data_IF_148700771689
#
_entry.id   IF_148700771689
#
_cell.length_a   1.000
_cell.length_b   1.000
_cell.length_c   1.000
_cell.angle_alpha   90.00
_cell.angle_beta   90.00
_cell.angle_gamma   90.00
#
_symmetry.space_group_name_H-M   'P 1'
#
loop_
_entity.id
_entity.type
_entity.pdbx_description
1 polymer ?
#
# COMPACT_ATOMS: atom_id res chain seq x y z
N UNK A 1 -29.00 15.47 10.77
CA UNK A 1 -28.04 15.92 11.44
C UNK A 1 -26.66 15.68 11.87
N UNK A 2 -25.72 16.05 10.88
CA UNK A 2 -24.79 15.63 10.95
C UNK A 2 -23.68 16.55 11.70
N UNK A 3 -23.26 15.67 12.97
CA UNK A 3 -22.27 16.12 13.84
C UNK A 3 -21.25 16.94 13.44
N UNK A 4 -20.81 18.06 12.87
CA UNK A 4 -19.56 18.27 12.91
C UNK A 4 -18.39 18.50 14.17
N UNK A 5 -17.64 16.97 13.97
CA UNK A 5 -16.63 16.89 14.86
C UNK A 5 -15.70 17.78 15.12
N UNK A 6 -14.97 18.51 15.66
CA UNK A 6 -14.34 19.22 16.26
C UNK A 6 -12.69 19.34 15.92
N UNK A 7 -12.33 19.69 14.91
CA UNK A 7 -10.71 20.30 14.21
C UNK A 7 -9.62 20.72 15.59
N UNK A 8 -9.58 20.37 16.25
CA UNK A 8 -8.98 21.20 17.46
C UNK A 8 -8.55 20.31 18.74
N UNK A 9 -8.93 18.92 18.80
CA UNK A 9 -8.37 18.06 20.58
C UNK A 9 -7.42 17.72 20.41
N UNK A 10 -6.28 18.18 21.41
CA UNK A 10 -5.22 16.71 21.12
C UNK A 10 -5.33 15.02 21.03
N UNK A 11 -6.84 14.83 21.62
CA UNK A 11 -7.30 13.64 21.25
C UNK A 11 -7.57 12.93 20.04
N UNK A 12 -7.10 13.86 19.10
CA UNK A 12 -7.66 13.47 17.92
C UNK A 12 -5.86 13.12 17.09
N UNK A 13 -5.02 13.22 17.69
CA UNK A 13 -3.79 12.90 17.06
C UNK A 13 -3.77 11.51 16.51
N UNK A 14 -2.90 11.25 15.60
CA UNK A 14 -2.61 9.83 15.48
C UNK A 14 -1.34 10.01 16.14
N UNK A 15 -1.27 8.17 17.44
CA UNK A 15 -0.21 7.89 18.21
C UNK A 15 -0.16 6.47 18.76
N UNK A 16 1.07 6.07 19.09
CA UNK A 16 0.63 4.94 20.11
C UNK A 16 0.84 4.86 21.45
N UNK A 17 0.57 4.22 21.78
CA UNK A 17 0.69 4.52 23.43
C UNK A 17 0.69 2.83 24.08
N UNK A 18 2.40 3.15 24.11
CA UNK A 18 3.38 1.83 24.37
C UNK A 18 2.78 1.42 26.13
N UNK A 19 2.42 2.72 26.95
CA UNK A 19 2.49 2.63 28.58
C UNK A 19 0.71 2.11 28.24
N UNK A 20 -0.26 1.64 27.28
CA UNK A 20 -1.15 0.29 27.89
C UNK A 20 -0.48 -0.69 27.98
N UNK A 21 0.37 -1.34 27.70
CA UNK A 21 1.14 -2.50 27.56
C UNK A 21 1.46 -2.64 25.78
N UNK A 22 2.68 -3.76 25.98
CA UNK A 22 3.24 -4.37 24.82
C UNK A 22 3.12 -5.35 24.55
N UNK A 23 2.93 -6.17 23.28
CA UNK A 23 3.54 -7.73 22.98
C UNK A 23 5.51 -7.39 23.58
N UNK A 24 5.70 -8.95 24.34
CA UNK A 24 7.38 -8.90 25.06
C UNK A 24 7.99 -9.07 23.25
N UNK A 25 9.28 -8.48 23.00
CA UNK A 25 9.91 -8.45 21.87
C UNK A 25 11.45 -8.59 22.52
N UNK A 26 12.00 -9.43 21.66
CA UNK A 26 13.20 -10.18 21.75
C UNK A 26 14.02 -9.39 20.84
N UNK A 27 15.50 -9.16 21.68
CA UNK A 27 16.24 -8.16 21.12
C UNK A 27 17.62 -9.02 20.66
N UNK A 28 17.90 -8.36 19.60
CA UNK A 28 19.73 -8.84 18.55
C UNK A 28 20.36 -7.87 18.51
N UNK A 29 21.44 -7.55 18.93
CA UNK A 29 21.85 -8.55 20.20
C UNK A 29 20.92 -8.70 21.50
N UNK A 30 21.10 -9.57 22.00
CA UNK A 30 20.34 -9.77 23.48
C UNK A 30 20.34 -8.89 24.01
N UNK A 31 19.20 -8.37 24.91
CA UNK A 31 19.07 -7.27 26.07
C UNK A 31 18.06 -7.57 26.76
N UNK A 32 17.92 -7.30 27.88
CA UNK A 32 16.62 -7.20 28.70
C UNK A 32 15.23 -6.39 28.34
N UNK A 33 13.80 -6.94 28.89
CA UNK A 33 13.08 -6.22 28.04
C UNK A 33 13.19 -4.64 28.43
N UNK A 34 13.91 -4.35 29.79
CA UNK A 34 13.80 -2.59 30.43
C UNK A 34 15.06 -2.16 29.43
N UNK A 35 15.37 -2.61 28.29
CA UNK A 35 16.70 -2.03 27.57
C UNK A 35 15.27 -1.58 26.21
N UNK A 36 14.91 -1.81 26.03
CA UNK A 36 14.14 -1.34 25.14
C UNK A 36 14.05 0.06 24.52
N UNK A 37 14.05 0.64 23.66
CA UNK A 37 14.14 1.68 23.04
C UNK A 37 12.82 1.82 23.14
N UNK A 38 12.66 3.40 22.81
CA UNK A 38 10.97 4.13 22.26
C UNK A 38 10.18 3.41 21.04
N UNK A 39 10.91 3.38 20.59
CA UNK A 39 10.37 3.01 19.06
C UNK A 39 9.95 1.40 19.20
N UNK A 40 11.11 0.42 19.61
CA UNK A 40 10.47 -0.95 20.04
C UNK A 40 9.19 -1.05 20.94
N UNK A 41 9.70 -0.11 21.65
CA UNK A 41 7.79 -0.06 22.51
C UNK A 41 7.08 0.03 22.08
N UNK A 42 6.85 1.58 21.32
CA UNK A 42 5.85 1.47 19.81
C UNK A 42 5.45 0.25 18.87
N UNK A 43 6.16 -0.89 18.82
CA UNK A 43 6.45 -1.78 18.01
C UNK A 43 5.58 -2.84 18.61
N UNK A 44 5.84 -2.69 20.48
CA UNK A 44 5.96 -3.98 20.84
C UNK A 44 4.17 -3.09 21.39
N UNK A 45 3.83 -1.80 21.04
CA UNK A 45 2.15 -1.99 21.25
C UNK A 45 1.36 -2.32 19.97
N UNK A 46 2.12 -1.52 18.71
CA UNK A 46 1.21 -2.40 17.32
C UNK A 46 0.79 -3.85 17.66
N UNK A 47 2.24 -4.55 18.20
CA UNK A 47 1.73 -6.13 17.63
C UNK A 47 0.71 -6.53 18.68
N UNK A 48 0.79 -6.00 20.20
CA UNK A 48 -0.25 -6.46 20.94
C UNK A 48 -1.57 -6.10 20.33
N UNK A 49 -1.83 -4.63 19.76
CA UNK A 49 -3.04 -4.50 19.10
C UNK A 49 -3.92 -5.48 17.88
N UNK A 50 -2.51 -6.01 17.14
CA UNK A 50 -2.81 -7.15 16.19
C UNK A 50 -3.02 -8.50 16.62
N UNK A 51 -2.40 -9.26 18.00
CA UNK A 51 -2.93 -10.05 18.48
C UNK A 51 -4.30 -10.08 18.97
N UNK A 52 -5.22 -8.32 19.53
CA UNK A 52 -6.01 -8.61 20.00
C UNK A 52 -7.28 -8.84 18.89
N UNK A 53 -6.68 -7.71 17.47
CA UNK A 53 -7.73 -7.80 16.63
C UNK A 53 -7.74 -9.30 16.23
N UNK A 54 -6.90 -10.05 15.97
CA UNK A 54 -6.98 -11.63 15.54
C UNK A 54 -7.71 -12.29 16.25
N UNK A 55 -7.46 -12.07 17.66
CA UNK A 55 -8.21 -12.83 18.59
C UNK A 55 -9.74 -12.37 18.82
N UNK A 56 -10.21 -11.00 18.25
CA UNK A 56 -11.22 -10.49 18.19
C UNK A 56 -12.08 -11.22 16.61
N UNK A 57 -10.96 -11.93 15.37
CA UNK A 57 -11.50 -11.76 14.44
C UNK A 57 -11.62 -13.36 14.23
N UNK A 58 -11.64 -13.97 15.14
CA UNK A 58 -11.62 -15.41 14.56
C UNK A 58 -10.50 -16.70 14.29
N UNK A 59 -9.56 -15.67 15.27
CA UNK A 59 -8.07 -16.67 15.14
C UNK A 59 -8.49 -17.73 16.41
N UNK A 60 -8.73 -19.15 16.02
CA UNK A 60 -8.39 -19.98 17.11
C UNK A 60 -7.03 -19.62 17.75
N UNK A 61 -7.02 -19.88 19.34
CA UNK A 61 -5.34 -19.82 20.29
C UNK A 61 -4.79 -18.61 20.35
N UNK A 62 -3.87 -18.57 20.48
CA UNK A 62 -2.99 -17.35 20.97
C UNK A 62 -2.34 -16.76 19.39
N UNK A 63 -3.16 -15.62 18.91
CA UNK A 63 -2.53 -14.52 18.05
C UNK A 63 -1.52 -14.42 17.62
N UNK A 64 -0.42 -14.51 18.85
CA UNK A 64 1.17 -14.06 18.90
C UNK A 64 1.71 -15.41 17.60
N UNK A 65 2.43 -15.38 17.14
CA UNK A 65 3.61 -16.13 17.10
C UNK A 65 4.08 -16.99 17.84
N UNK A 66 4.53 -18.32 17.84
CA UNK A 66 5.22 -19.13 18.75
C UNK A 66 6.45 -18.59 18.94
N UNK A 67 7.43 -18.81 17.61
CA UNK A 67 8.43 -17.89 18.09
C UNK A 67 8.73 -16.32 18.71
N UNK A 68 7.91 -15.76 18.68
CA UNK A 68 7.67 -14.21 19.02
C UNK A 68 8.06 -13.43 18.16
N UNK A 69 8.68 -12.26 18.47
CA UNK A 69 9.26 -11.32 18.06
C UNK A 69 10.48 -10.60 18.19
N UNK A 70 11.35 -10.09 17.16
CA UNK A 70 12.49 -10.03 17.51
C UNK A 70 13.03 -8.59 16.70
N UNK A 71 13.19 -7.95 17.76
CA UNK A 71 13.79 -6.58 17.27
C UNK A 71 15.76 -6.76 17.20
N UNK A 72 15.88 -6.75 15.27
CA UNK A 72 17.18 -6.47 15.42
C UNK A 72 17.84 -5.23 14.81
N UNK A 73 19.06 -4.79 15.66
CA UNK A 73 19.84 -3.92 15.18
C UNK A 73 20.56 -3.76 13.96
N UNK A 74 20.23 -3.73 12.79
CA UNK A 74 21.04 -3.71 11.94
C UNK A 74 22.00 -2.78 11.83
N UNK A 75 22.60 -2.09 12.53
CA UNK A 75 23.79 -0.97 12.72
C UNK A 75 24.96 -1.92 13.02
N UNK A 76 24.68 -2.58 13.94
CA UNK A 76 25.88 -3.67 14.52
C UNK A 76 26.43 -4.47 13.39
N UNK A 77 27.81 -3.87 13.04
CA UNK A 77 28.00 -5.04 12.01
C UNK A 77 28.47 -6.09 12.51
N UNK A 78 29.27 -7.08 11.69
CA UNK A 78 29.18 -8.54 11.89
C UNK A 78 30.76 -8.73 13.28
N UNK A 79 30.07 -8.65 14.61
CA UNK A 79 30.80 -8.81 15.42
C UNK A 79 31.20 -10.26 15.44
N UNK A 80 32.52 -10.65 15.22
CA UNK A 80 33.44 -12.04 14.81
C UNK A 80 32.40 -13.33 15.65
N UNK A 81 31.58 -13.83 15.10
CA UNK A 81 31.21 -15.62 15.46
C UNK A 81 30.39 -15.18 16.77
N UNK A 82 29.72 -14.17 17.57
CA UNK A 82 29.37 -14.39 18.49
C UNK A 82 27.66 -15.49 18.38
N UNK A 83 27.43 -16.11 19.21
CA UNK A 83 26.12 -17.23 19.53
C UNK A 83 24.64 -16.88 19.63
N UNK A 84 24.92 -14.82 19.67
CA UNK A 84 23.69 -14.55 19.79
C UNK A 84 23.15 -13.24 19.06
N UNK A 85 23.95 -13.53 17.87
CA UNK A 85 23.51 -12.21 17.06
C UNK A 85 22.51 -12.93 15.50
N UNK A 86 22.03 -13.89 15.82
CA UNK A 86 21.22 -14.38 14.80
C UNK A 86 19.90 -14.80 15.49
N UNK A 87 18.49 -14.48 14.93
CA UNK A 87 17.34 -14.51 15.16
C UNK A 87 16.34 -15.21 14.11
N UNK A 88 15.80 -16.68 14.22
CA UNK A 88 15.13 -17.04 13.34
C UNK A 88 15.59 -16.97 12.03
N UNK A 89 15.03 -17.27 10.97
CA UNK A 89 15.31 -16.78 9.60
C UNK A 89 16.75 -15.83 8.94
N UNK A 90 17.26 -15.19 10.05
CA UNK A 90 18.29 -14.16 10.46
C UNK A 90 19.77 -14.90 10.93
N UNK A 91 21.03 -14.91 9.83
CA UNK A 91 22.33 -15.40 10.57
C UNK A 91 22.84 -14.00 10.73
N UNK A 92 22.88 -12.74 10.45
CA UNK A 92 23.59 -11.68 10.21
C UNK A 92 22.82 -10.18 10.47
N UNK A 93 22.96 -9.66 11.25
CA UNK A 93 21.72 -8.08 11.30
C UNK A 93 21.43 -7.66 9.94
N UNK A 94 22.75 -7.67 8.90
CA UNK A 94 23.04 -7.03 7.99
C UNK A 94 21.78 -7.84 6.86
N UNK A 95 21.02 -8.51 7.18
CA UNK A 95 20.43 -9.43 6.21
C UNK A 95 18.67 -8.99 6.43
N UNK A 96 18.94 -8.18 7.74
CA UNK A 96 17.36 -7.44 8.10
C UNK A 96 17.36 -6.02 7.82
N UNK A 97 19.04 -5.39 7.27
CA UNK A 97 18.52 -4.24 6.65
C UNK A 97 17.65 -3.58 6.27
N UNK A 98 16.60 -2.35 6.71
CA UNK A 98 15.28 -1.78 5.92
C UNK A 98 14.51 -2.49 6.22
N UNK A 99 14.44 -3.62 6.99
CA UNK A 99 13.04 -4.78 6.38
C UNK A 99 12.74 -5.65 7.45
N UNK A 100 11.18 -5.78 7.55
CA UNK A 100 10.54 -6.83 8.91
C UNK A 100 10.08 -7.68 7.66
N UNK A 101 10.63 -8.87 8.33
CA UNK A 101 9.13 -10.36 7.50
C UNK A 101 9.08 -11.27 8.48
N UNK A 102 8.05 -11.88 8.56
CA UNK A 102 7.21 -12.98 9.45
C UNK A 102 8.57 -14.32 8.83
N UNK A 103 8.67 -15.01 10.22
CA UNK A 103 9.74 -16.10 9.43
C UNK A 103 9.16 -17.63 9.50
N UNK A 104 8.54 -18.49 8.60
CA UNK A 104 8.04 -19.73 8.66
C UNK A 104 8.52 -20.64 9.41
N UNK A 105 9.82 -20.76 9.51
CA UNK A 105 10.57 -21.91 10.29
C UNK A 105 10.77 -21.40 11.45
N UNK A 106 10.33 -20.29 11.91
CA UNK A 106 10.68 -19.81 13.72
C UNK A 106 9.48 -19.47 14.06
N UNK A 107 8.37 -19.78 13.02
CA UNK A 107 7.38 -18.79 13.82
C UNK A 107 6.99 -17.55 14.68
N UNK A 108 7.84 -16.93 13.70
CA UNK A 108 8.14 -15.58 14.24
C UNK A 108 8.34 -14.46 13.39
N UNK A 109 8.40 -13.00 14.27
CA UNK A 109 8.36 -11.82 12.94
C UNK A 109 9.74 -11.25 13.44
N UNK A 110 10.83 -10.93 12.72
CA UNK A 110 11.82 -10.15 12.80
C UNK A 110 12.03 -8.71 12.02
N UNK A 111 12.21 -7.69 12.62
CA UNK A 111 12.36 -6.56 11.99
C UNK A 111 13.64 -5.58 12.56
N UNK A 112 13.91 -4.92 11.62
CA UNK A 112 14.88 -3.91 11.71
C UNK A 112 14.62 -2.76 12.39
N UNK A 113 14.91 -2.92 13.80
CA UNK A 113 14.62 -1.63 14.52
C UNK A 113 15.93 -0.43 14.71
N UNK A 114 16.72 -0.40 14.02
CA UNK A 114 17.99 0.83 13.19
C UNK A 114 17.32 1.49 12.42
N UNK A 115 16.81 1.36 11.44
CA UNK A 115 16.79 1.83 10.12
C UNK A 115 15.15 1.87 9.43
N UNK A 116 14.78 0.30 9.85
CA UNK A 116 13.20 0.37 9.06
C UNK A 116 12.09 1.16 10.16
N UNK A 117 12.15 1.17 11.64
CA UNK A 117 11.01 1.33 12.46
C UNK A 117 11.44 2.79 12.69
N UNK A 118 12.48 3.62 12.64
CA UNK A 118 12.92 4.91 12.82
C UNK A 118 12.47 5.48 11.35
N UNK A 119 12.53 5.10 10.12
CA UNK A 119 11.81 5.55 8.59
C UNK A 119 10.66 5.77 9.03
N UNK A 120 9.64 4.41 9.31
CA UNK A 120 8.45 4.26 9.14
C UNK A 120 7.28 5.29 9.81
N UNK A 121 8.00 5.61 11.73
CA UNK A 121 7.98 6.37 12.43
C UNK A 121 8.61 8.09 11.81
N UNK A 122 9.55 8.46 11.51
CA UNK A 122 9.65 9.68 11.37
C UNK A 122 8.72 10.04 9.81
N UNK A 123 8.99 9.38 8.77
CA UNK A 123 8.51 9.79 7.77
C UNK A 123 7.37 9.76 7.31
N UNK A 124 6.67 8.43 7.98
CA UNK A 124 5.02 8.60 7.82
C UNK A 124 4.42 8.49 8.71
N UNK A 125 5.06 8.17 9.99
CA UNK A 125 4.10 8.20 10.84
C UNK A 125 3.32 6.98 11.87
N UNK A 126 2.39 7.12 13.15
CA UNK A 126 1.90 5.78 13.86
C UNK A 126 1.47 4.84 13.40
N UNK A 127 1.02 5.61 12.39
CA UNK A 127 -0.09 4.68 11.66
C UNK A 127 0.30 3.77 10.05
N UNK A 128 1.43 4.03 9.77
CA UNK A 128 1.88 3.90 8.68
C UNK A 128 3.09 2.76 9.15
N UNK A 129 3.73 2.55 10.65
CA UNK A 129 4.33 1.69 11.25
C UNK A 129 3.35 0.69 11.62
N UNK A 130 2.17 0.71 12.13
CA UNK A 130 0.85 -0.54 12.59
C UNK A 130 0.08 -0.58 11.17
N UNK A 131 0.29 -0.46 9.46
CA UNK A 131 -0.26 -0.74 8.73
C UNK A 131 1.05 -1.85 8.17
N UNK A 132 2.07 -1.23 8.27
CA UNK A 132 3.46 -2.43 7.49
C UNK A 132 3.85 -3.60 8.64
N UNK A 133 3.53 -3.48 9.80
CA UNK A 133 3.12 -4.92 11.03
C UNK A 133 1.78 -5.19 10.65
N UNK A 134 0.92 -4.90 10.66
CA UNK A 134 -0.14 -5.72 10.21
C UNK A 134 -0.37 -6.36 8.99
N UNK A 135 0.82 -6.25 7.58
CA UNK A 135 1.20 -6.67 7.07
C UNK A 135 2.18 -7.85 7.56
N UNK A 136 2.95 -7.74 7.75
CA UNK A 136 3.79 -9.08 8.46
C UNK A 136 3.19 -9.50 9.06
N UNK A 137 2.20 -9.24 10.00
CA UNK A 137 1.44 -10.34 11.08
C UNK A 137 0.46 -10.97 10.37
N UNK A 138 0.23 -10.66 9.27
CA UNK A 138 -0.94 -11.30 8.38
C UNK A 138 -0.62 -12.83 8.18
N UNK A 139 1.01 -12.52 7.60
CA UNK A 139 1.84 -13.45 7.41
C UNK A 139 1.78 -14.93 8.45
N UNK A 140 1.94 -14.33 9.28
CA UNK A 140 2.04 -15.31 10.43
C UNK A 140 0.81 -16.13 10.79
N UNK A 141 -0.36 -15.18 10.55
CA UNK A 141 -2.22 -15.73 10.47
C UNK A 141 -2.36 -16.72 9.24
N UNK A 142 -2.03 -16.72 8.10
CA UNK A 142 -1.89 -17.46 6.90
C UNK A 142 -0.68 -18.52 7.09
N UNK A 143 -0.16 -18.79 7.89
CA UNK A 143 0.97 -19.86 8.28
C UNK A 143 0.23 -20.76 9.05
N UNK A 144 -1.08 -20.13 10.05
CA UNK A 144 -1.87 -21.17 10.53
C UNK A 144 -3.83 -21.85 9.97
N UNK A 145 -3.84 -20.12 9.31
CA UNK A 145 -5.35 -21.18 8.78
C UNK A 145 -4.81 -21.35 7.21
N UNK A 146 -4.24 -20.91 6.65
CA UNK A 146 -4.40 -21.50 5.29
C UNK A 146 -3.25 -19.97 4.25
N UNK A 147 -3.12 -20.28 3.45
CA UNK A 147 -2.52 -21.57 2.41
C UNK A 147 -1.48 -21.34 3.64
N UNK A 148 -1.06 -22.96 3.76
CA UNK A 148 0.34 -22.67 4.52
C UNK A 148 1.39 -22.64 3.99
N UNK A 149 3.05 -22.88 4.53
CA UNK A 149 4.19 -23.08 3.26
C UNK A 149 4.24 -24.29 2.44
N UNK A 150 3.20 -25.63 3.31
CA UNK A 150 3.20 -26.16 2.78
C UNK A 150 2.54 -26.82 1.11
N UNK A 151 1.04 -26.18 1.54
CA UNK A 151 0.25 -25.62 0.40
C UNK A 151 0.61 -25.50 -0.87
N UNK A 152 1.29 -23.75 -0.93
CA UNK A 152 2.31 -23.20 -1.63
C UNK A 152 3.43 -24.44 -2.68
N UNK A 153 3.75 -25.08 -1.79
CA UNK A 153 5.07 -25.93 -2.21
C UNK A 153 4.18 -26.74 -3.13
N UNK A 154 2.96 -27.16 -2.63
CA UNK A 154 2.72 -28.19 -3.43
C UNK A 154 1.35 -27.72 -4.46
N UNK A 155 1.22 -26.76 -4.42
CA UNK A 155 0.41 -26.04 -5.46
C UNK A 155 0.83 -24.01 -6.16
N UNK A 156 2.20 -24.04 -6.58
CA UNK A 156 2.65 -23.03 -6.83
C UNK A 156 1.88 -22.11 -7.77
N UNK A 157 1.26 -22.64 -8.79
CA UNK A 157 0.81 -22.27 -10.11
C UNK A 157 -0.75 -21.58 -9.11
N UNK A 158 -1.37 -22.18 -7.74
CA UNK A 158 -2.68 -21.60 -7.80
C UNK A 158 -2.03 -20.63 -6.78
N UNK A 159 -1.14 -21.19 -6.01
CA UNK A 159 -1.01 -20.60 -4.74
C UNK A 159 0.17 -19.51 -5.06
N UNK A 160 0.34 -18.49 -5.82
CA UNK A 160 1.64 -17.68 -6.30
C UNK A 160 2.13 -16.90 -4.91
N UNK A 161 3.31 -17.01 -5.20
CA UNK A 161 3.55 -15.57 -3.69
C UNK A 161 2.82 -13.96 -3.94
N UNK A 162 2.29 -13.77 -4.89
CA UNK A 162 1.59 -12.56 -5.35
C UNK A 162 0.14 -12.31 -4.73
N UNK A 163 -0.45 -14.00 -4.50
CA UNK A 163 -1.72 -13.92 -3.92
C UNK A 163 -1.53 -13.79 -2.60
N UNK A 164 -0.26 -14.67 -1.52
CA UNK A 164 0.08 -14.18 -0.28
C UNK A 164 -0.60 -12.89 -0.03
N UNK A 165 0.66 -12.21 -0.71
CA UNK A 165 1.27 -10.27 -0.39
C UNK A 165 -0.66 -9.92 -0.84
N UNK A 166 -1.16 -9.99 -1.41
CA UNK A 166 -2.58 -9.62 -1.92
C UNK A 166 -3.19 -10.17 -0.92
N UNK A 167 -3.23 -11.14 0.30
CA UNK A 167 -4.21 -11.48 1.55
C UNK A 167 -3.81 -10.63 2.55
N UNK A 168 -1.69 -10.32 2.55
CA UNK A 168 -1.38 -9.84 3.69
C UNK A 168 -2.01 -8.24 3.23
N UNK A 169 -1.85 -7.43 2.64
CA UNK A 169 -2.23 -6.10 1.94
C UNK A 169 -3.61 -5.80 2.25
N UNK A 170 -4.49 -6.70 2.35
CA UNK A 170 -6.02 -6.95 2.62
C UNK A 170 -6.24 -7.41 4.04
N UNK A 171 -5.39 -7.88 4.61
CA UNK A 171 -5.60 -7.86 5.95
C UNK A 171 -5.00 -7.17 6.90
N UNK A 172 -4.29 -5.90 6.42
CA UNK A 172 -3.36 -4.81 6.77
C UNK A 172 -4.81 -3.88 6.93
N UNK A 173 -5.54 -3.65 5.63
CA UNK A 173 -6.62 -2.66 5.54
C UNK A 173 -7.53 -3.53 6.46
N UNK A 174 -8.19 -4.53 6.50
CA UNK A 174 -8.97 -4.73 7.61
C UNK A 174 -8.63 -4.31 8.79
N UNK A 175 -7.35 -4.41 9.47
CA UNK A 175 -6.61 -4.03 10.47
C UNK A 175 -6.72 -2.52 10.70
N UNK A 176 -6.32 -1.94 9.46
CA UNK A 176 -6.43 -0.31 9.53
C UNK A 176 -8.11 0.46 9.78
N UNK A 177 -8.65 0.08 9.04
CA UNK A 177 -10.34 0.22 9.51
C UNK A 177 -10.84 -0.36 11.04
N UNK A 178 -10.39 -1.58 11.63
CA UNK A 178 -10.15 -1.88 13.16
C UNK A 178 -9.96 -0.61 13.84
N UNK A 179 -8.34 -0.12 13.47
CA UNK A 179 -7.91 0.88 14.00
C UNK A 179 -9.02 2.56 13.75
N UNK A 180 -8.89 2.86 12.46
CA UNK A 180 -9.88 4.07 12.30
C UNK A 180 -11.07 4.08 12.86
N UNK A 181 -11.88 2.76 13.32
CA UNK A 181 -13.27 3.15 14.09
C UNK A 181 -13.01 3.11 15.82
N UNK A 182 -11.88 2.81 16.14
CA UNK A 182 -11.28 3.22 17.52
C UNK A 182 -11.37 2.31 18.25
N UNK A 183 -11.17 1.27 17.85
CA UNK A 183 -11.77 -0.08 18.51
C UNK A 183 -10.05 -1.15 19.04
N UNK A 184 -9.09 -0.09 18.76
CA UNK A 184 -7.60 -0.23 19.38
C UNK A 184 -7.23 0.10 20.54
N UNK A 185 -6.60 -0.67 21.42
CA UNK A 185 -6.28 -0.31 23.03
C UNK A 185 -5.19 0.91 22.90
N UNK A 186 -4.45 0.41 22.23
CA UNK A 186 -2.85 1.46 21.83
C UNK A 186 -2.60 2.25 20.75
N UNK A 187 -2.62 1.91 19.67
CA UNK A 187 -2.90 2.24 18.81
C UNK A 187 -4.32 3.64 18.20
N UNK A 188 -3.79 4.63 17.87
CA UNK A 188 -4.68 5.74 17.14
C UNK A 188 -4.71 6.13 15.93
N UNK A 189 -5.62 5.44 15.03
CA UNK A 189 -5.48 6.13 13.61
C UNK A 189 -7.06 7.45 13.52
N UNK A 190 -6.69 8.53 13.62
CA UNK A 190 -7.31 9.17 12.91
C UNK A 190 -8.17 9.21 11.49
N UNK A 191 -8.91 9.40 11.02
CA UNK A 191 -9.66 9.43 9.49
C UNK A 191 -8.96 9.99 8.35
N UNK A 192 -8.44 10.95 9.26
CA UNK A 192 -7.09 11.78 8.24
C UNK A 192 -5.42 11.71 8.09
N UNK A 193 -5.88 10.63 9.11
CA UNK A 193 -4.10 10.04 8.87
C UNK A 193 -4.28 8.88 7.89
N UNK A 194 -5.73 7.88 7.30
CA UNK A 194 -5.27 6.94 6.31
C UNK A 194 -4.31 6.88 5.12
N UNK A 195 -4.30 7.96 4.58
CA UNK A 195 -3.15 8.09 3.16
C UNK A 195 -2.09 8.21 3.51
N UNK A 196 -1.68 8.28 4.92
CA UNK A 196 -0.54 8.78 5.64
C UNK A 196 -0.05 6.98 5.72
N UNK A 197 -0.94 6.76 6.85
CA UNK A 197 -0.83 5.08 7.31
C UNK A 197 -0.44 3.93 6.15
N UNK A 198 -1.21 4.41 4.58
CA UNK A 198 -1.36 3.40 3.54
C UNK A 198 0.55 4.37 2.86
N UNK A 199 0.94 4.93 2.68
CA UNK A 199 1.97 5.26 1.75
C UNK A 199 3.03 4.16 1.77
N UNK A 200 3.48 3.77 2.98
CA UNK A 200 4.19 2.93 2.86
C UNK A 200 3.95 1.64 2.23
N UNK A 201 2.88 1.00 2.60
CA UNK A 201 2.21 -0.04 1.14
C UNK A 201 3.12 0.36 -0.54
N UNK A 202 2.27 1.40 -0.57
CA UNK A 202 2.87 1.99 -2.13
C UNK A 202 4.13 2.54 -2.61
N UNK A 203 4.65 3.30 -1.32
CA UNK A 203 6.27 3.56 -1.59
C UNK A 203 7.40 1.97 -1.49
N UNK A 204 6.56 0.98 -0.89
CA UNK A 204 7.66 -0.53 -1.02
C UNK A 204 7.13 -1.42 -1.98
N UNK A 205 6.33 -0.04 -3.42
CA UNK A 205 5.84 -2.05 -4.03
C UNK A 205 7.27 -2.15 -4.95
N UNK A 206 6.65 -2.91 -5.56
CA UNK A 206 7.38 -3.90 -7.05
C UNK A 206 8.46 -2.93 -8.17
N UNK A 207 9.30 -2.74 -8.80
CA UNK A 207 10.04 -2.03 -9.52
C UNK A 207 8.88 -2.95 -10.78
N UNK A 208 8.65 -1.91 -11.71
CA UNK A 208 7.84 -2.39 -12.83
C UNK A 208 8.43 -3.71 -13.92
N UNK A 209 9.76 -3.69 -13.67
CA UNK A 209 10.50 -5.08 -14.28
C UNK A 209 10.52 -6.25 -13.17
N UNK A 210 10.02 -6.34 -12.16
CA UNK A 210 9.47 -7.08 -11.25
C UNK A 210 8.25 -8.66 -11.83
N UNK A 211 8.56 -9.80 -12.56
CA UNK A 211 7.30 -10.20 -12.60
C UNK A 211 6.45 -10.79 -11.35
N UNK A 212 5.20 -10.85 -11.75
CA UNK A 212 4.00 -11.39 -10.72
C UNK A 212 4.38 -12.71 -9.99
N UNK A 213 4.81 -13.68 -11.35
CA UNK A 213 5.36 -14.46 -10.78
C UNK A 213 6.99 -15.14 -10.25
N UNK A 214 7.64 -13.69 -9.27
CA UNK A 214 8.52 -13.83 -9.12
C UNK A 214 8.40 -14.30 -7.54
N UNK A 215 8.99 -15.24 -6.90
CA UNK A 215 8.70 -15.52 -5.45
C UNK A 215 9.01 -14.59 -4.36
N UNK A 216 9.53 -13.32 -4.84
CA UNK A 216 9.97 -12.18 -3.81
C UNK A 216 8.50 -10.93 -3.93
N UNK A 217 7.79 -10.98 -5.46
CA UNK A 217 6.50 -10.03 -6.21
C UNK A 217 5.81 -9.79 -4.42
N UNK A 218 5.90 -8.46 -4.43
CA UNK A 218 4.65 -7.69 -3.50
C UNK A 218 3.52 -6.89 -4.50
N UNK A 219 3.97 -6.72 -5.47
CA UNK A 219 2.66 -6.05 -6.63
C UNK A 219 3.37 -4.48 -6.29
N UNK A 220 2.50 -3.89 -7.86
CA UNK A 220 2.85 -2.40 -8.22
C UNK A 220 1.79 -1.75 -6.92
N UNK A 221 1.80 -0.11 -6.88
CA UNK A 221 1.16 0.41 -6.15
C UNK A 221 -0.39 0.00 -6.06
N UNK A 222 -0.90 0.27 -7.43
CA UNK A 222 -1.76 0.17 -7.67
C UNK A 222 -2.99 -1.08 -7.01
N UNK A 223 -2.06 -2.13 -7.40
CA UNK A 223 -2.54 -3.62 -7.51
C UNK A 223 -2.21 -3.54 -5.40
N UNK A 224 -1.73 -3.01 -4.71
CA UNK A 224 -1.64 -3.09 -3.10
C UNK A 224 -2.74 -2.62 -2.76
N UNK A 225 -2.37 -1.03 -3.65
CA UNK A 225 -3.61 -0.55 -2.90
C UNK A 225 -4.90 -1.05 -3.33
N UNK A 226 -5.13 -1.65 -4.28
CA UNK A 226 -6.63 -2.29 -4.47
C UNK A 226 -7.18 -3.23 -4.01
N UNK A 227 -6.37 -4.44 -2.99
CA UNK A 227 -6.05 -5.52 -2.09
C UNK A 227 -6.48 -4.54 -0.83
N UNK A 228 -5.58 -3.69 -0.25
CA UNK A 228 -5.97 -2.99 0.60
C UNK A 228 -7.15 -2.74 1.09
N UNK A 229 -7.62 -1.74 0.39
CA UNK A 229 -8.76 -1.15 0.06
C UNK A 229 -10.19 -2.10 0.23
N UNK A 230 -10.29 -3.36 -0.67
CA UNK A 230 -10.98 -4.22 -0.40
C UNK A 230 -11.87 -4.88 1.00
N UNK A 231 -10.77 -4.81 1.74
CA UNK A 231 -11.03 -5.14 3.08
C UNK A 231 -11.12 -3.55 4.01
N UNK A 232 -10.61 -2.47 3.69
CA UNK A 232 -10.66 -1.53 4.92
C UNK A 232 -12.59 -0.78 4.36
N UNK A 233 -12.99 -1.34 3.39
CA UNK A 233 -14.12 -1.49 2.69
C UNK A 233 -15.33 -2.03 3.81
N UNK A 234 -14.85 -3.46 3.49
CA UNK A 234 -15.86 -4.31 3.63
C UNK A 234 -15.73 -5.61 4.66
N UNK A 235 -14.73 -5.38 5.83
CA UNK A 235 -14.39 -5.79 6.75
C UNK A 235 -13.91 -7.43 6.89
N UNK A 236 -13.15 -7.99 7.63
CA UNK A 236 -12.57 -9.05 7.88
C UNK A 236 -12.82 -10.28 7.09
N UNK A 237 -13.98 -10.75 7.06
CA UNK A 237 -14.17 -12.45 6.44
C UNK A 237 -13.66 -12.96 5.04
N UNK A 238 -13.21 -12.13 4.09
CA UNK A 238 -12.91 -12.61 2.78
C UNK A 238 -11.14 -12.37 2.30
N UNK A 239 -10.47 -11.88 3.17
CA UNK A 239 -9.11 -11.81 2.80
C UNK A 239 -8.61 -13.11 1.89
N UNK A 240 -9.11 -14.18 3.18
CA UNK A 240 -8.19 -15.75 2.94
C UNK A 240 -8.84 -16.56 2.04
N UNK A 241 -9.95 -15.93 1.64
CA UNK A 241 -10.66 -16.49 0.21
C UNK A 241 -10.19 -15.79 -1.25
N UNK A 242 -9.34 -14.92 -1.31
CA UNK A 242 -9.26 -14.19 -2.32
C UNK A 242 -8.09 -15.74 -3.31
N UNK A 243 -8.51 -15.84 -4.44
CA UNK A 243 -7.84 -16.69 -5.37
C UNK A 243 -6.80 -15.88 -6.03
N UNK A 244 -6.30 -16.71 -7.09
CA UNK A 244 -5.83 -16.47 -8.17
C UNK A 244 -6.37 -15.57 -9.02
N UNK A 245 -7.85 -16.17 -9.39
CA UNK A 245 -8.80 -15.45 -10.23
C UNK A 245 -9.29 -14.18 -9.37
N UNK A 246 -9.29 -13.96 -8.67
CA UNK A 246 -9.23 -12.41 -8.13
C UNK A 246 -8.17 -11.26 -7.85
N UNK A 247 -7.03 -11.72 -8.41
CA UNK A 247 -6.35 -10.95 -9.21
C UNK A 247 -6.55 -10.33 -10.28
N UNK A 248 -6.69 -9.36 -10.36
CA UNK A 248 -6.88 -8.39 -11.82
C UNK A 248 -5.60 -7.30 -11.35
N UNK A 249 -4.14 -7.96 -11.82
CA UNK A 249 -3.14 -7.37 -11.59
C UNK A 249 -2.94 -6.67 -12.75
N UNK A 250 -2.10 -4.82 -12.89
CA UNK A 250 -2.38 -4.02 -13.64
C UNK A 250 -1.33 -4.79 -14.75
N UNK A 251 0.21 -5.88 -13.72
CA UNK A 251 1.07 -6.43 -14.71
C UNK A 251 0.66 -7.58 -15.50
N UNK A 252 -0.38 -8.00 -15.32
CA UNK A 252 -1.42 -9.39 -16.09
C UNK A 252 -2.26 -9.32 -17.25
N UNK A 253 -2.42 -8.01 -17.17
CA UNK A 253 -3.82 -7.66 -18.06
C UNK A 253 -3.57 -7.91 -19.32
N UNK A 254 -4.47 -8.37 -20.09
CA UNK A 254 -4.17 -8.52 -21.88
C UNK A 254 -3.70 -7.18 -22.55
N UNK A 255 -2.70 -7.39 -23.54
CA UNK A 255 -1.94 -6.37 -24.56
C UNK A 255 -0.57 -5.27 -23.91
N UNK A 256 -0.38 -5.74 -22.39
CA UNK A 256 0.37 -5.48 -21.69
C UNK A 256 1.82 -6.10 -21.73
N UNK A 257 2.03 -6.32 -23.66
CA UNK A 257 3.70 -7.06 -23.48
C UNK A 257 5.03 -6.31 -23.29
N UNK A 258 5.84 -6.56 -22.17
CA UNK A 258 6.57 -5.88 -21.81
C UNK A 258 6.96 -4.61 -21.21
N UNK A 259 6.73 -4.94 -19.59
CA UNK A 259 7.16 -3.44 -19.24
C UNK A 259 8.12 -3.00 -19.33
N UNK A 260 9.19 -2.86 -19.91
CA UNK A 260 9.92 -2.01 -20.50
C UNK A 260 9.91 -0.96 -20.73
N UNK A 261 9.18 -0.30 -20.83
CA UNK A 261 9.06 0.85 -21.53
C UNK A 261 8.92 1.92 -20.30
N UNK A 262 10.08 2.32 -19.60
CA UNK A 262 10.20 2.96 -18.37
C UNK A 262 11.08 4.31 -19.66
N UNK A 263 11.08 4.31 -20.48
CA UNK A 263 11.41 5.25 -21.56
C UNK A 263 10.81 6.29 -22.17
N UNK A 264 10.88 7.99 -22.28
CA UNK A 264 10.06 8.84 -22.66
C UNK A 264 9.44 8.33 -23.48
N UNK A 265 8.06 8.31 -23.66
CA UNK A 265 7.65 8.01 -24.93
C UNK A 265 7.50 9.06 -26.20
N UNK A 266 7.48 10.58 -25.12
CA UNK A 266 7.64 11.85 -26.29
C UNK A 266 8.66 12.51 -25.86
N UNK A 267 8.80 13.45 -26.85
CA UNK A 267 10.22 14.21 -26.82
C UNK A 267 10.25 15.41 -26.26
N UNK A 268 8.90 15.65 -25.45
CA UNK A 268 8.65 16.99 -24.49
C UNK A 268 7.25 16.72 -23.68
N UNK A 269 7.66 17.42 -22.31
CA UNK A 269 6.20 17.45 -22.17
C UNK A 269 4.79 18.46 -22.78
N UNK A 270 4.96 18.92 -23.73
CA UNK A 270 4.43 20.06 -24.47
C UNK A 270 3.90 18.44 -25.50
N UNK A 271 4.53 17.75 -25.76
CA UNK A 271 3.55 16.98 -26.46
C UNK A 271 2.93 15.67 -26.08
N UNK A 272 3.41 15.33 -24.52
CA UNK A 272 2.22 14.59 -24.09
C UNK A 272 1.40 15.06 -23.64
N UNK A 273 1.12 16.65 -23.16
CA UNK A 273 0.46 17.42 -22.81
C UNK A 273 -0.69 17.54 -23.81
N UNK A 274 -0.38 17.20 -25.33
CA UNK A 274 -1.20 17.60 -26.41
C UNK A 274 -2.13 16.53 -26.68
N UNK A 275 -1.46 15.01 -26.43
CA UNK A 275 -1.54 13.78 -26.83
C UNK A 275 -2.60 13.12 -25.34
N UNK A 276 -2.52 13.46 -24.67
CA UNK A 276 -3.17 13.68 -23.08
C UNK A 276 -4.91 14.51 -23.30
N UNK A 277 -4.15 15.34 -23.62
CA UNK A 277 -5.40 16.52 -24.24
C UNK A 277 -6.79 15.59 -24.99
N UNK A 278 -5.93 15.03 -26.15
CA UNK A 278 -6.48 14.43 -27.58
C UNK A 278 -7.16 13.50 -26.57
N UNK A 279 -6.30 12.33 -26.05
CA UNK A 279 -7.22 11.03 -25.14
C UNK A 279 -7.92 11.40 -24.54
N UNK A 280 -8.67 12.34 -23.22
CA UNK A 280 -8.85 12.57 -22.90
C UNK A 280 -10.25 13.12 -23.15
N UNK A 281 -10.52 13.92 -24.46
CA UNK A 281 -11.44 14.15 -25.08
C UNK A 281 -12.34 13.31 -25.81
N UNK A 282 -11.56 12.20 -26.42
CA UNK A 282 -12.12 11.27 -26.77
C UNK A 282 -12.69 10.08 -26.00
N UNK A 283 -12.36 10.33 -24.85
CA UNK A 283 -12.82 9.30 -23.73
C UNK A 283 -13.96 10.06 -23.39
N UNK A 284 -13.80 11.27 -23.18
CA UNK A 284 -15.29 11.96 -22.52
C UNK A 284 -16.75 11.54 -23.62
N UNK A 285 -16.13 11.69 -24.83
CA UNK A 285 -16.92 11.66 -25.87
C UNK A 285 -17.41 10.12 -25.96
N UNK A 286 -16.95 8.86 -25.77
CA UNK A 286 -16.91 7.71 -26.42
C UNK A 286 -17.37 7.17 -24.78
N UNK A 287 -17.61 7.34 -23.70
CA UNK A 287 -18.08 7.80 -21.97
C UNK A 287 -19.49 8.23 -22.19
N UNK A 288 -19.86 9.32 -23.17
CA UNK A 288 -20.82 10.35 -23.12
C UNK A 288 -21.18 10.74 -21.86
N UNK A 289 -20.02 11.57 -21.61
CA UNK A 289 -20.16 11.86 -20.37
C UNK A 289 -20.54 13.89 -20.55
N UNK A 290 -21.35 14.39 -19.43
CA UNK A 290 -21.15 15.89 -19.64
C UNK A 290 -20.06 16.74 -20.36
N UNK A 291 -19.91 17.46 -20.82
CA UNK A 291 -18.64 18.30 -20.49
C UNK A 291 -19.15 18.92 -21.64
N UNK A 292 -17.97 20.54 -21.86
CA UNK A 292 -17.81 21.69 -22.53
C UNK A 292 -17.67 21.19 -24.25
N UNK A 293 -17.02 19.83 -24.47
CA UNK A 293 -16.31 19.38 -25.60
C UNK A 293 -15.24 19.61 -25.89
N UNK A 294 -14.58 20.72 -25.06
CA UNK A 294 -12.86 20.84 -24.93
C UNK A 294 -12.08 20.31 -23.96
N UNK A 295 -11.04 19.38 -23.62
CA UNK A 295 -10.37 19.42 -22.22
C UNK A 295 -9.69 20.73 -21.91
N UNK A 296 -9.91 20.50 -20.62
CA UNK A 296 -9.31 21.57 -19.62
C UNK A 296 -7.72 21.24 -19.16
N UNK A 297 -7.44 22.25 -19.27
CA UNK A 297 -5.87 22.44 -19.13
C UNK A 297 -5.48 21.78 -18.27
N UNK A 298 -4.19 21.35 -18.15
CA UNK A 298 -3.58 20.80 -16.78
C UNK A 298 -3.71 22.40 -16.00
N UNK A 299 -3.57 21.89 -14.58
CA UNK A 299 -3.09 23.19 -13.37
C UNK A 299 -1.55 22.92 -13.48
N UNK A 300 -0.98 24.48 -13.35
CA UNK A 300 0.51 24.07 -12.68
C UNK A 300 1.05 23.77 -11.81
N UNK A 301 0.05 23.76 -10.97
CA UNK A 301 0.74 23.00 -9.55
C UNK A 301 0.67 21.70 -9.59
N UNK A 302 -0.52 20.90 -10.26
CA UNK A 302 -0.37 19.70 -10.41
C UNK A 302 0.32 18.72 -11.27
N UNK A 303 1.40 20.00 -12.63
CA UNK A 303 2.13 19.76 -13.12
C UNK A 303 3.60 19.37 -12.42
N UNK A 304 3.70 20.45 -11.47
CA UNK A 304 4.50 20.66 -11.26
C UNK A 304 4.97 19.55 -9.54
N UNK A 305 3.83 18.71 -9.52
CA UNK A 305 3.78 17.46 -8.44
C UNK A 305 4.29 16.91 -9.31
N UNK A 306 3.47 16.87 -10.48
CA UNK A 306 3.86 15.62 -11.31
C UNK A 306 5.20 15.37 -11.94
N UNK A 307 6.14 16.18 -12.02
CA UNK A 307 7.39 16.49 -12.62
C UNK A 307 8.61 15.38 -12.13
N UNK A 308 8.59 14.88 -10.66
CA UNK A 308 9.37 13.64 -10.17
C UNK A 308 8.74 12.22 -10.61
N UNK A 309 7.74 12.24 -10.95
CA UNK A 309 6.61 10.72 -11.35
C UNK A 309 7.26 10.71 -13.05
N UNK A 310 6.78 11.33 -13.87
CA UNK A 310 6.67 10.82 -15.42
C UNK A 310 6.33 11.51 -16.00
N UNK A 311 6.15 11.01 -17.24
CA UNK A 311 5.17 11.92 -18.29
C UNK A 311 4.21 11.86 -18.23
N UNK A 312 3.52 10.35 -17.70
CA UNK A 312 2.19 9.84 -17.73
C UNK A 312 1.35 10.53 -16.84
N UNK A 313 2.34 11.32 -15.36
CA UNK A 313 2.00 11.92 -14.30
C UNK A 313 1.13 12.85 -14.72
N UNK A 314 2.46 13.67 -16.11
CA UNK A 314 2.15 15.48 -16.42
C UNK A 314 0.62 15.01 -17.20
N UNK A 315 0.51 13.97 -18.10
CA UNK A 315 -0.75 13.52 -19.03
C UNK A 315 -2.36 13.34 -18.09
N UNK A 316 -1.95 12.73 -16.57
CA UNK A 316 -3.08 12.71 -15.56
C UNK A 316 -3.23 14.09 -15.27
N UNK A 317 -2.49 14.97 -15.01
CA UNK A 317 -3.04 16.50 -14.63
C UNK A 317 -4.23 17.34 -15.71
N UNK A 318 -4.20 16.14 -16.73
CA UNK A 318 -4.80 17.24 -17.92
C UNK A 318 -6.39 16.31 -17.54
N UNK A 319 -6.25 14.62 -17.01
CA UNK A 319 -7.37 14.74 -16.95
C UNK A 319 -7.92 14.40 -15.25
N UNK A 320 -7.29 15.04 -14.42
CA UNK A 320 -7.62 15.50 -13.29
C UNK A 320 -8.67 17.05 -13.28
N UNK A 321 -7.96 17.59 -14.31
CA UNK A 321 -8.52 19.04 -14.54
C UNK A 321 -9.67 18.59 -15.19
N UNK A 322 -9.91 18.47 -16.36
CA UNK A 322 -11.48 17.67 -16.86
C UNK A 322 -11.77 16.55 -15.83
N UNK A 323 -12.05 16.18 -15.29
CA UNK A 323 -12.56 15.60 -13.92
C UNK A 323 -13.23 16.30 -12.98
N UNK A 324 -12.58 17.21 -12.51
CA UNK A 324 -13.03 18.42 -11.79
C UNK A 324 -14.17 19.28 -12.41
N UNK A 325 -13.90 19.86 -13.74
CA UNK A 325 -15.23 20.41 -14.18
C UNK A 325 -15.95 19.25 -14.43
N UNK A 326 -16.03 18.18 -14.69
CA UNK A 326 -17.33 17.65 -14.66
C UNK A 326 -17.79 16.90 -13.78
N UNK A 327 -16.91 16.83 -12.57
CA UNK A 327 -17.79 16.31 -11.23
C UNK A 327 -17.95 17.24 -10.48
N UNK A 328 -17.21 18.29 -10.58
CA UNK A 328 -17.22 19.68 -9.44
C UNK A 328 -16.28 18.94 -8.20
N UNK A 329 -15.98 17.91 -8.10
CA UNK A 329 -14.67 17.61 -6.76
C UNK A 329 -13.72 16.98 -7.40
N UNK A 330 -12.49 17.21 -5.99
CA UNK A 330 -11.55 16.02 -6.41
C UNK A 330 -11.21 14.50 -6.28
N UNK A 331 -12.50 14.10 -5.56
CA UNK A 331 -12.44 13.34 -5.54
C UNK A 331 -13.06 12.37 -6.39
N UNK A 332 -14.28 12.53 -7.33
CA UNK A 332 -14.78 12.26 -8.58
C UNK A 332 -13.69 13.13 -9.81
N UNK A 333 -12.62 14.22 -9.81
CA UNK A 333 -12.23 14.25 -10.78
C UNK A 333 -10.52 13.08 -10.71
N UNK A 334 -10.43 12.37 -9.19
CA UNK A 334 -9.65 11.21 -8.89
C UNK A 334 -9.80 10.05 -9.68
N UNK A 335 -11.22 9.60 -9.28
CA UNK A 335 -12.15 9.04 -10.07
C UNK A 335 -12.07 8.62 -11.65
N UNK A 336 -12.08 9.83 -12.52
CA UNK A 336 -12.46 10.33 -13.88
C UNK A 336 -10.91 9.91 -14.27
N UNK A 337 -9.54 10.74 -13.25
CA UNK A 337 -8.54 9.62 -13.68
C UNK A 337 -8.15 8.43 -13.84
N UNK A 338 -8.70 7.83 -12.79
CA UNK A 338 -8.23 6.10 -12.82
C UNK A 338 -9.41 5.65 -13.90
N UNK A 339 -10.75 6.41 -14.04
CA UNK A 339 -11.37 5.63 -15.52
C UNK A 339 -10.67 5.90 -16.63
N UNK A 340 -9.96 7.22 -17.02
CA UNK A 340 -9.59 7.55 -18.28
C UNK A 340 -8.08 6.55 -18.35
N UNK A 341 -7.52 6.74 -17.61
CA UNK A 341 -6.22 5.32 -16.73
C UNK A 341 -6.46 4.18 -17.55
N UNK A 342 -7.31 3.66 -17.25
CA UNK A 342 -7.81 2.16 -17.67
C UNK A 342 -8.84 1.70 -19.18
N UNK A 343 -9.00 3.17 -19.42
CA UNK A 343 -9.55 3.28 -20.91
C UNK A 343 -8.15 3.40 -21.97
N UNK A 344 -7.22 3.47 -21.96
CA UNK A 344 -5.83 3.79 -22.33
C UNK A 344 -5.07 3.19 -22.20
N UNK A 345 -5.38 2.07 -21.20
CA UNK A 345 -4.38 0.64 -20.76
C UNK A 345 -4.09 0.34 -21.70
N UNK A 346 -2.76 -0.01 -22.63
CA UNK A 346 -2.05 -1.51 -22.60
C UNK A 346 -2.29 -0.79 -24.80
N UNK A 347 -3.09 0.25 -24.71
CA UNK A 347 -2.57 0.94 -26.16
C UNK A 347 -1.68 1.14 -26.68
N UNK A 348 -0.90 0.72 -28.00
CA UNK A 348 0.11 0.69 -28.78
C UNK A 348 0.25 1.49 -29.69
N UNK A 349 -0.89 1.87 -30.32
CA UNK A 349 -1.16 2.47 -31.53
C UNK A 349 -0.20 3.67 -31.69
N UNK A 350 0.63 4.22 -32.95
CA UNK A 350 1.70 4.83 -32.89
C UNK A 350 0.58 6.42 -32.83
N UNK A 351 0.92 7.09 -31.78
CA UNK A 351 0.86 8.63 -31.86
C UNK A 351 -0.42 8.36 -30.72
N UNK A 352 -0.84 7.75 -30.32
CA UNK A 352 -1.95 7.64 -29.12
C UNK A 352 -1.18 7.20 -27.93
N UNK A 353 -1.49 8.14 -26.67
CA UNK A 353 -1.17 8.30 -25.46
C UNK A 353 -2.16 6.82 -25.21
N UNK A 354 -1.04 5.65 -24.35
CA UNK A 354 -1.12 4.49 -23.60
C UNK A 354 -0.73 4.39 -22.43
N UNK A 355 -1.64 3.63 -21.01
CA UNK A 355 -0.90 3.59 -19.78
C UNK A 355 -0.28 2.39 -20.26
N UNK A 356 0.52 2.37 -19.08
CA UNK A 356 1.01 0.92 -18.68
C UNK A 356 0.92 0.73 -17.40
N UNK A 357 1.47 -0.71 -16.85
CA UNK A 357 1.25 -0.53 -15.26
C UNK A 357 2.11 0.32 -13.96
N UNK A 358 3.32 0.62 -14.81
CA UNK A 358 4.14 1.97 -14.32
C UNK A 358 3.23 3.01 -14.44
N UNK A 359 2.72 3.49 -15.15
CA UNK A 359 1.92 4.58 -16.06
C UNK A 359 0.75 5.03 -14.76
N UNK A 360 -0.08 3.81 -14.49
CA UNK A 360 -0.97 3.48 -13.57
C UNK A 360 -0.70 4.17 -11.59
N UNK A 361 0.47 3.86 -11.72
CA UNK A 361 1.59 4.19 -10.41
C UNK A 361 1.86 5.29 -10.25
N UNK A 362 2.09 5.98 -11.59
CA UNK A 362 2.65 7.31 -11.75
C UNK A 362 1.44 8.61 -11.83
N UNK A 363 0.27 7.99 -12.07
CA UNK A 363 -1.02 8.39 -11.72
C UNK A 363 -1.14 8.37 -10.35
N UNK A 364 -1.12 7.55 -10.26
CA UNK A 364 -1.42 7.41 -8.36
C UNK A 364 -0.77 8.24 -7.19
N UNK A 365 0.94 8.41 -7.95
CA UNK A 365 1.86 9.10 -7.40
C UNK A 365 1.72 10.14 -7.60
N UNK A 366 0.76 10.96 -8.74
CA UNK A 366 -0.07 12.46 -8.62
C UNK A 366 -0.65 12.81 -7.54
N UNK A 367 -1.67 11.66 -7.76
CA UNK A 367 -2.78 12.34 -7.03
C UNK A 367 -2.48 12.31 -5.30
N UNK A 368 -1.58 11.09 -4.65
CA UNK A 368 -1.37 11.20 -3.08
C UNK A 368 -0.63 12.31 -3.02
N UNK A 369 -0.08 13.21 -3.75
CA UNK A 369 1.13 13.76 -3.33
C UNK A 369 0.92 15.07 -3.89
N UNK A 370 -0.56 15.57 -4.12
CA UNK A 370 -0.83 16.89 -4.62
C UNK A 370 -0.92 17.21 -2.85
N UNK A 371 -1.09 18.50 -2.85
CA UNK A 371 -1.41 19.58 -1.18
C UNK A 371 -2.84 18.92 -0.89
N UNK A 372 -2.85 19.00 0.03
CA UNK A 372 -4.03 18.45 0.34
C UNK A 372 -4.91 17.08 0.03
N UNK A 373 -3.71 16.28 -0.56
CA UNK A 373 -4.46 14.74 -1.01
C UNK A 373 -5.08 14.06 0.63
N UNK A 374 -6.01 13.42 -0.15
CA UNK A 374 -7.07 12.53 0.84
C UNK A 374 -7.17 11.26 0.56
N UNK A 375 -7.37 10.25 1.32
CA UNK A 375 -7.42 8.87 1.13
C UNK A 375 -8.39 8.66 0.15
N UNK A 376 -9.84 9.30 0.32
CA UNK A 376 -10.96 9.18 -0.95
C UNK A 376 -10.10 9.16 -1.99
N UNK A 377 -9.75 10.45 -2.02
CA UNK A 377 -9.14 10.36 -3.96
C UNK A 377 -8.26 9.54 -3.93
N UNK A 378 -7.24 8.74 -3.72
CA UNK A 378 -6.48 7.69 -3.79
C UNK A 378 -7.47 6.38 -3.62
N UNK A 379 -8.48 6.13 -2.82
CA UNK A 379 -9.44 4.88 -3.22
C UNK A 379 -10.22 5.56 -4.54
N UNK A 380 -10.85 6.66 -5.13
CA UNK A 380 -11.58 6.74 -5.97
C UNK A 380 -10.55 6.72 -7.33
N UNK A 381 -9.71 7.12 -6.84
CA UNK A 381 -9.04 6.65 -8.60
C UNK A 381 -8.74 5.35 -8.91
N UNK A 382 -8.47 4.18 -7.88
CA UNK A 382 -8.12 3.17 -7.74
C UNK A 382 -10.11 2.30 -8.47
N UNK A 383 -11.18 2.76 -7.65
CA UNK A 383 -12.20 2.68 -7.96
C UNK A 383 -12.61 3.12 -9.40
N UNK A 384 -12.39 4.12 -10.01
CA UNK A 384 -12.59 4.50 -11.40
C UNK A 384 -11.66 3.13 -12.57
N UNK A 385 -10.25 3.57 -12.14
CA UNK A 385 -9.54 2.13 -12.82
C UNK A 385 -10.08 0.76 -12.92
N UNK A 386 -10.68 0.41 -11.82
CA UNK A 386 -11.38 -1.36 -11.94
C UNK A 386 -12.81 -0.66 -12.37
N UNK A 387 -13.46 0.14 -11.97
CA UNK A 387 -15.05 0.28 -12.46
C UNK A 387 -15.42 1.38 -13.41
N UNK A 388 -14.88 1.63 -13.94
CA UNK A 388 -14.77 2.62 -15.35
C UNK A 388 -15.87 4.06 -15.26
N UNK A 389 -16.02 5.07 -15.72
CA UNK A 389 -16.53 6.06 -15.22
C UNK A 389 -18.00 6.06 -14.68
N UNK A 390 -18.79 5.21 -14.68
CA UNK A 390 -19.70 4.96 -14.06
C UNK A 390 -19.90 5.08 -12.58
N UNK A 391 -18.26 4.60 -12.12
CA UNK A 391 -18.10 4.47 -10.73
C UNK A 391 -18.22 5.78 -10.05
N UNK A 392 -17.78 7.20 -10.99
CA UNK A 392 -17.57 8.72 -10.66
C UNK A 392 -18.77 9.25 -10.27
N UNK A 393 -19.65 8.96 -10.58
CA UNK A 393 -20.79 10.01 -10.02
C UNK A 393 -21.33 9.64 -8.65
#
# INVERSE_FOLDING_TARGET
>A
MAATRDAGSPKSAERIDPAAGGAPISTVPAGSESDLTANEKDVGAVLADLEDFWSAHGLTGSARPAGGYFAMDSSVGPSGGSAGESALCIQEPSQIVGNAFYCPQGDGIVFDSAALVPVLLGRYGPAALATAFAHEFAHSVQARIGPTAADRRADPTRLPSILIEAQADCDAGAFLAWAVAGDTSRVRVPTGSVLRAITPVLDFRDPVTLSPADPTAHGLGLDRLTFLLRRYRDGAAACHSLTRDDLDLTLGRDGVADAATTQPRFASTDEVLTAATASVADFVGDAGLPGTGAPVSADQADLAVAQPYGQFAAATAVALATGREITGTDTGAACFAGAWVASVFGTTEAGQLGSWPGDADEALDLIRSRPGATFQQVAAYADGFHGGSARCG
#
